data_IF_847755923829
#
_entry.id   IF_847755923829
#
_cell.length_a   1.000
_cell.length_b   1.000
_cell.length_c   1.000
_cell.angle_alpha   90.00
_cell.angle_beta   90.00
_cell.angle_gamma   90.00
#
_symmetry.space_group_name_H-M   'P 1'
#
loop_
_entity.id
_entity.type
_entity.pdbx_description
1 polymer ?
#
# COMPACT_ATOMS: atom_id res chain seq x y z
N UNK A 1 -15.13 7.50 16.14
CA UNK A 1 -13.70 7.68 16.76
C UNK A 1 -13.00 6.45 17.48
N UNK A 2 -14.18 6.22 18.23
CA UNK A 2 -13.51 5.07 19.60
C UNK A 2 -13.22 4.14 18.56
N UNK A 3 -14.29 3.61 17.90
CA UNK A 3 -14.13 2.24 17.24
C UNK A 3 -13.27 2.29 15.98
N UNK A 4 -12.78 3.20 14.87
CA UNK A 4 -12.04 3.97 14.48
C UNK A 4 -10.04 3.21 14.94
N UNK A 5 -9.66 4.29 15.91
CA UNK A 5 -8.07 3.76 16.62
C UNK A 5 -8.59 2.02 17.14
N UNK A 6 -9.54 1.55 17.74
CA UNK A 6 -9.65 0.02 18.12
C UNK A 6 -9.21 -0.54 16.78
N UNK A 7 -10.15 -0.65 15.49
CA UNK A 7 -9.87 -1.43 14.53
C UNK A 7 -8.24 -0.69 14.08
N UNK A 8 -8.18 -0.04 13.85
CA UNK A 8 -6.84 0.26 13.71
C UNK A 8 -5.46 -0.12 14.68
N UNK A 9 -5.92 0.10 16.04
CA UNK A 9 -5.23 -1.02 17.14
C UNK A 9 -5.01 -2.84 16.32
N UNK A 10 -5.96 -3.04 16.35
CA UNK A 10 -6.17 -4.58 15.92
C UNK A 10 -5.11 -5.25 14.85
N UNK A 11 -5.71 -4.03 13.67
CA UNK A 11 -4.42 -3.96 12.77
C UNK A 11 -3.21 -3.91 13.02
N UNK A 12 -3.00 -2.92 13.81
CA UNK A 12 -1.31 -2.34 14.28
C UNK A 12 -1.25 -4.08 14.81
N UNK A 13 -1.88 -4.29 15.40
CA UNK A 13 -1.42 -5.93 16.22
C UNK A 13 -0.67 -7.36 15.60
N UNK A 14 -2.17 -6.99 14.20
CA UNK A 14 -1.85 -8.38 13.56
C UNK A 14 -0.36 -7.73 12.52
N UNK A 15 -0.35 -7.15 12.46
CA UNK A 15 0.70 -6.67 11.17
C UNK A 15 1.95 -6.87 12.28
N UNK A 16 2.07 -6.05 13.07
CA UNK A 16 3.50 -6.32 13.94
C UNK A 16 3.47 -7.68 14.48
N UNK A 17 2.71 -8.47 14.94
CA UNK A 17 2.68 -9.82 15.33
C UNK A 17 3.58 -10.65 13.74
N UNK A 18 3.24 -10.12 12.80
CA UNK A 18 3.82 -10.93 11.50
C UNK A 18 5.11 -10.59 11.37
N UNK A 19 4.82 -9.49 11.53
CA UNK A 19 6.47 -8.67 11.45
C UNK A 19 7.66 -9.42 12.26
N UNK A 20 6.69 -9.39 13.83
CA UNK A 20 7.92 -9.83 14.41
C UNK A 20 8.57 -11.24 14.27
N UNK A 21 7.22 -12.04 13.73
CA UNK A 21 7.42 -13.71 13.18
C UNK A 21 8.12 -13.58 12.40
N UNK A 22 8.12 -13.28 11.15
CA UNK A 22 8.49 -12.94 9.95
C UNK A 22 10.34 -12.82 9.96
N UNK A 23 10.35 -12.13 11.21
CA UNK A 23 11.78 -11.24 11.29
C UNK A 23 12.82 -12.59 12.15
N UNK A 24 11.64 -12.56 13.22
CA UNK A 24 12.21 -14.02 14.56
C UNK A 24 12.53 -15.24 13.45
N UNK A 25 11.84 -16.15 12.87
CA UNK A 25 12.06 -17.10 11.69
C UNK A 25 12.73 -16.87 10.94
N UNK A 26 13.35 -15.48 10.40
CA UNK A 26 14.64 -15.13 8.96
C UNK A 26 15.57 -15.55 9.92
N UNK A 27 15.78 -14.66 11.36
CA UNK A 27 16.92 -14.71 11.93
C UNK A 27 16.98 -16.04 12.86
N UNK A 28 16.49 -16.57 13.14
CA UNK A 28 16.45 -18.19 13.65
C UNK A 28 17.08 -18.80 12.80
N UNK A 29 17.19 -18.85 11.24
CA UNK A 29 17.65 -19.83 9.92
C UNK A 29 19.31 -19.59 10.38
N UNK A 30 19.70 -18.31 10.91
CA UNK A 30 21.03 -17.97 10.66
C UNK A 30 21.96 -18.33 11.36
N UNK A 31 23.25 -19.02 10.74
CA UNK A 31 24.01 -19.88 11.86
C UNK A 31 24.54 -18.87 13.05
N UNK A 32 24.80 -17.93 12.70
CA UNK A 32 24.97 -17.18 13.44
C UNK A 32 24.39 -16.89 15.10
N UNK A 33 23.09 -16.33 14.47
CA UNK A 33 21.69 -16.63 15.62
C UNK A 33 21.91 -17.17 16.55
N UNK A 34 21.86 -18.92 15.84
CA UNK A 34 21.63 -19.79 16.38
C UNK A 34 22.84 -20.57 17.65
N UNK A 35 23.79 -19.80 17.24
CA UNK A 35 24.93 -19.90 17.93
C UNK A 35 24.65 -18.81 19.20
N UNK A 36 24.24 -17.63 19.04
CA UNK A 36 24.54 -16.75 20.29
C UNK A 36 23.20 -16.66 21.03
N UNK A 37 22.45 -17.55 20.74
CA UNK A 37 21.23 -17.43 21.87
C UNK A 37 20.47 -18.90 21.56
N UNK A 38 21.14 -20.25 22.04
CA UNK A 38 20.54 -21.52 21.54
C UNK A 38 19.02 -21.71 22.30
N UNK A 39 18.65 -20.90 23.31
CA UNK A 39 17.25 -20.77 24.03
C UNK A 39 16.26 -20.14 23.42
N UNK A 40 16.93 -19.68 22.37
CA UNK A 40 15.69 -18.74 21.78
C UNK A 40 15.33 -18.94 20.04
N UNK A 41 16.42 -19.98 19.52
CA UNK A 41 16.58 -20.46 18.37
C UNK A 41 15.71 -22.03 18.21
N UNK A 42 15.94 -22.37 19.75
CA UNK A 42 15.55 -24.00 20.11
C UNK A 42 13.85 -23.92 20.12
N UNK A 43 12.77 -22.46 20.27
CA UNK A 43 11.33 -22.92 20.70
C UNK A 43 10.68 -23.11 18.57
N UNK A 44 9.93 -24.10 18.78
CA UNK A 44 9.55 -24.36 17.35
C UNK A 44 8.75 -23.57 16.71
N UNK A 45 8.79 -23.99 15.71
CA UNK A 45 8.18 -22.77 14.86
C UNK A 45 6.57 -22.02 15.11
N UNK A 46 5.55 -23.53 15.51
CA UNK A 46 4.46 -23.18 16.21
C UNK A 46 4.33 -22.34 17.66
N UNK A 47 5.64 -22.43 18.05
CA UNK A 47 5.79 -21.52 19.80
C UNK A 47 6.17 -19.90 19.43
N UNK A 48 7.13 -20.13 17.99
CA UNK A 48 6.94 -18.66 17.78
C UNK A 48 6.59 -17.92 17.29
N UNK A 49 5.35 -18.20 16.47
CA UNK A 49 4.06 -17.83 16.20
C UNK A 49 3.09 -17.33 17.03
N UNK A 50 3.28 -18.35 18.37
CA UNK A 50 2.59 -17.82 19.59
C UNK A 50 3.09 -16.55 19.75
N UNK A 51 4.24 -16.69 20.26
CA UNK A 51 5.37 -15.62 21.32
C UNK A 51 4.79 -14.32 20.52
N UNK A 52 5.02 -14.45 18.79
CA UNK A 52 5.36 -13.42 18.12
C UNK A 52 4.04 -12.41 18.17
N UNK A 53 2.45 -13.13 18.01
CA UNK A 53 1.31 -12.47 18.21
C UNK A 53 0.98 -12.11 19.41
N UNK A 54 1.55 -12.94 20.74
CA UNK A 54 1.67 -12.33 22.27
C UNK A 54 2.30 -10.58 22.12
N UNK A 55 3.63 -11.17 21.67
CA UNK A 55 4.69 -9.53 22.05
C UNK A 55 3.78 -8.80 20.83
N UNK A 56 4.01 -8.61 19.93
CA UNK A 56 2.86 -7.95 18.70
C UNK A 56 1.33 -7.22 19.27
N UNK A 57 0.45 -8.13 19.95
CA UNK A 57 -0.49 -7.42 20.91
C UNK A 57 -0.25 -6.43 21.91
N UNK A 58 0.51 -7.04 22.58
CA UNK A 58 1.26 -6.07 24.05
C UNK A 58 2.02 -4.96 23.46
N UNK A 59 2.31 -4.53 22.50
CA UNK A 59 2.69 -3.42 21.52
C UNK A 59 1.92 -3.16 21.69
N UNK A 60 1.08 -3.59 20.46
CA UNK A 60 -0.60 -2.65 19.96
C UNK A 60 -0.88 -2.17 20.84
N UNK A 61 -1.19 -2.89 22.15
CA UNK A 61 -2.13 -1.95 23.20
C UNK A 61 -1.45 -1.00 23.45
N UNK A 62 -0.16 -0.93 23.62
CA UNK A 62 0.59 0.20 24.40
C UNK A 62 0.59 0.99 23.62
N UNK A 63 0.43 1.20 21.97
CA UNK A 63 0.81 2.19 20.93
C UNK A 63 -0.64 2.39 21.23
N UNK A 64 -1.98 1.93 20.97
CA UNK A 64 -3.12 2.00 21.07
C UNK A 64 -3.68 3.02 22.33
N UNK A 65 -2.74 2.71 23.40
CA UNK A 65 -3.62 3.53 24.59
C UNK A 65 -2.74 4.68 24.85
N UNK A 66 -1.44 4.66 24.45
CA UNK A 66 -0.91 5.68 24.15
C UNK A 66 -1.22 6.90 22.66
N UNK A 67 -1.89 6.82 22.12
CA UNK A 67 -2.27 7.13 21.03
C UNK A 67 -3.52 7.91 21.51
N UNK A 68 -4.30 6.59 21.99
CA UNK A 68 -5.22 7.58 23.16
C UNK A 68 -5.46 8.68 23.99
N UNK A 69 -4.15 8.87 24.20
CA UNK A 69 -4.09 9.63 25.32
C UNK A 69 -3.32 10.99 24.98
N UNK A 70 -3.06 10.65 23.56
CA UNK A 70 -2.37 12.33 22.78
C UNK A 70 -4.18 13.17 22.22
N UNK A 71 -4.23 13.86 22.95
CA UNK A 71 -5.06 15.10 22.61
C UNK A 71 -4.96 15.68 20.68
N UNK A 72 -3.71 16.06 20.41
CA UNK A 72 -3.64 16.26 19.08
C UNK A 72 -3.82 15.06 18.03
N UNK A 73 -3.16 14.01 18.42
CA UNK A 73 -3.70 12.55 17.32
C UNK A 73 -5.64 12.40 17.04
N UNK A 74 -5.91 12.63 18.47
CA UNK A 74 -7.94 12.47 18.20
C UNK A 74 -7.85 13.37 17.76
N UNK A 75 -8.09 14.70 17.71
CA UNK A 75 -8.61 16.47 17.00
C UNK A 75 -7.90 16.42 15.44
N UNK A 76 -7.36 15.88 15.06
CA UNK A 76 -6.43 15.18 14.05
C UNK A 76 -7.36 14.25 12.97
N UNK A 77 -7.57 12.98 13.75
CA UNK A 77 -8.70 11.81 13.25
C UNK A 77 -9.87 12.21 13.20
N UNK A 78 -10.32 13.36 13.92
CA UNK A 78 -11.94 13.85 13.92
C UNK A 78 -11.74 14.77 12.47
N UNK A 79 -10.80 15.91 12.70
CA UNK A 79 -10.53 16.66 11.21
C UNK A 79 -10.57 15.98 9.66
N UNK A 80 -9.89 14.80 9.88
CA UNK A 80 -9.63 13.79 9.00
C UNK A 80 -10.70 13.26 8.66
N UNK A 81 -11.75 12.99 9.42
CA UNK A 81 -13.01 12.11 9.28
C UNK A 81 -14.16 13.07 8.68
N UNK A 82 -14.14 14.39 9.48
CA UNK A 82 -15.04 15.36 8.82
C UNK A 82 -14.66 16.17 7.53
N UNK A 83 -13.35 15.89 7.02
CA UNK A 83 -12.96 15.99 5.76
C UNK A 83 -13.51 15.17 4.94
N UNK A 84 -13.50 14.16 4.77
CA UNK A 84 -13.61 12.67 4.32
C UNK A 84 -14.92 12.82 4.50
N UNK A 85 -15.73 13.33 5.49
CA UNK A 85 -17.84 13.31 5.05
C UNK A 85 -17.84 14.72 3.66
N UNK A 86 -17.04 15.29 3.69
CA UNK A 86 -17.32 16.26 2.64
C UNK A 86 -17.17 15.95 1.00
N UNK A 87 -16.13 14.47 1.01
CA UNK A 87 -15.85 13.71 -0.06
C UNK A 87 -17.19 13.30 -0.51
N UNK A 88 -17.58 13.76 -1.87
CA UNK A 88 -18.58 13.32 -2.98
C UNK A 88 -17.85 11.87 -3.33
N UNK A 89 -18.17 10.89 -2.50
CA UNK A 89 -17.31 9.40 -3.68
C UNK A 89 -18.49 9.60 -4.87
N UNK A 90 -17.54 8.90 -6.31
CA UNK A 90 -17.84 8.71 -7.15
C UNK A 90 -18.95 7.29 -7.37
N UNK A 91 -20.28 7.75 -7.87
CA UNK A 91 -21.04 6.67 -8.41
C UNK A 91 -20.27 5.65 -9.31
N UNK A 92 -20.86 4.05 -9.51
CA UNK A 92 -20.38 3.50 -10.67
C UNK A 92 -20.49 4.17 -11.42
N UNK A 93 -21.95 5.15 -12.31
CA UNK A 93 -21.88 5.25 -13.26
C UNK A 93 -20.77 6.89 -13.35
N UNK A 94 -20.70 7.15 -12.71
CA UNK A 94 -19.54 8.35 -12.95
C UNK A 94 -18.11 7.75 -12.77
N UNK A 95 -17.49 6.70 -12.73
CA UNK A 95 -16.19 5.69 -12.70
C UNK A 95 -16.54 5.90 -14.48
N UNK A 96 -17.41 4.79 -14.77
CA UNK A 96 -17.54 4.19 -15.57
C UNK A 96 -17.51 5.33 -17.30
N UNK A 97 -18.09 6.66 -16.79
CA UNK A 97 -18.38 7.69 -17.74
C UNK A 97 -16.59 8.44 -17.51
N UNK A 98 -15.83 8.53 -16.75
CA UNK A 98 -15.18 8.98 -16.44
C UNK A 98 -14.05 8.30 -17.36
N UNK A 99 -13.60 6.77 -17.36
CA UNK A 99 -12.74 6.64 -17.61
C UNK A 99 -13.05 5.92 -19.26
N UNK A 100 -14.75 5.95 -19.74
CA UNK A 100 -14.97 6.15 -21.35
C UNK A 100 -14.15 7.01 -21.90
N UNK A 101 -14.62 8.31 -21.05
CA UNK A 101 -13.56 9.54 -21.89
C UNK A 101 -12.46 9.35 -21.75
N UNK A 102 -11.69 9.08 -20.45
CA UNK A 102 -10.04 8.46 -20.74
C UNK A 102 -10.19 7.66 -21.90
N UNK A 103 -10.73 6.40 -22.25
CA UNK A 103 -10.47 5.83 -23.48
C UNK A 103 -10.84 6.56 -24.64
N UNK A 104 -11.86 7.28 -24.93
CA UNK A 104 -12.14 8.17 -25.73
C UNK A 104 -10.57 9.01 -26.58
N UNK A 105 -10.64 9.76 -25.56
CA UNK A 105 -9.92 11.13 -25.24
C UNK A 105 -8.26 10.61 -25.99
N UNK A 106 -7.72 9.11 -25.55
CA UNK A 106 -6.50 8.61 -25.76
C UNK A 106 -6.43 7.97 -26.80
N UNK A 107 -7.86 7.43 -27.66
CA UNK A 107 -7.77 6.59 -28.80
C UNK A 107 -7.52 7.78 -29.86
N UNK A 108 -8.41 8.67 -29.61
CA UNK A 108 -7.78 9.95 -30.61
C UNK A 108 -6.94 10.69 -30.68
N UNK A 109 -5.58 10.78 -29.67
CA UNK A 109 -4.90 10.93 -28.77
C UNK A 109 -3.80 10.25 -29.86
N UNK A 110 -4.05 8.82 -29.95
CA UNK A 110 -3.26 7.71 -30.76
C UNK A 110 -3.63 8.01 -31.78
N UNK A 111 -4.50 8.01 -32.48
CA UNK A 111 -5.20 8.00 -33.87
C UNK A 111 -4.57 8.90 -34.56
N UNK A 112 -4.50 10.16 -34.61
CA UNK A 112 -3.92 11.60 -34.61
C UNK A 112 -2.62 11.28 -34.67
N UNK A 113 -1.40 10.66 -33.78
CA UNK A 113 -0.45 10.64 -34.01
C UNK A 113 -0.02 9.85 -34.74
N UNK A 114 -0.86 8.27 -34.53
CA UNK A 114 -0.67 7.57 -36.05
C UNK A 114 -0.60 8.24 -37.25
N UNK A 115 -1.52 9.01 -37.60
CA UNK A 115 -1.97 9.53 -38.99
C UNK A 115 -0.90 10.53 -39.21
N UNK A 116 -0.03 11.17 -38.14
CA UNK A 116 0.86 12.41 -38.43
C UNK A 116 1.80 11.61 -38.65
N UNK A 117 2.49 10.61 -37.92
CA UNK A 117 3.47 9.52 -38.38
C UNK A 117 3.60 9.44 -39.54
N UNK A 118 2.15 9.08 -40.12
CA UNK A 118 2.23 8.14 -41.73
C UNK A 118 2.63 9.69 -42.59
N UNK A 119 2.34 10.67 -42.54
CA UNK A 119 2.01 11.72 -42.49
C UNK A 119 3.33 11.88 -42.98
N UNK A 120 4.51 12.14 -42.02
CA UNK A 120 5.72 12.92 -42.19
C UNK A 120 6.31 11.42 -42.90
N UNK A 121 5.80 10.25 -42.20
CA UNK A 121 6.75 9.12 -43.21
C UNK A 121 6.52 9.19 -45.13
N UNK A 122 5.12 9.78 -45.37
CA UNK A 122 4.85 9.81 -46.68
C UNK A 122 5.84 10.89 -47.45
N UNK A 123 5.78 12.28 -46.51
CA UNK A 123 6.37 13.37 -46.59
C UNK A 123 7.23 12.94 -47.11
N UNK A 124 8.86 12.27 -46.29
CA UNK A 124 10.07 12.15 -45.68
C UNK A 124 9.94 11.29 -47.57
N UNK A 125 9.64 10.24 -47.50
CA UNK A 125 9.98 9.43 -47.92
C UNK A 125 9.65 10.34 -50.02
N UNK A 126 8.91 11.15 -49.95
CA UNK A 126 8.76 12.10 -51.39
C UNK A 126 10.00 12.79 -51.11
N UNK A 127 10.58 13.17 -50.14
CA UNK A 127 11.87 13.83 -50.50
C UNK A 127 12.78 13.59 -50.41
N UNK A 128 13.34 12.47 -49.95
CA UNK A 128 14.38 11.32 -50.08
C UNK A 128 14.47 10.83 -51.00
N UNK A 129 13.48 10.28 -51.53
CA UNK A 129 13.22 8.99 -52.59
C UNK A 129 13.23 9.31 -53.34
N UNK A 130 13.89 10.17 -53.96
CA UNK A 130 14.42 10.90 -55.25
C UNK A 130 15.88 10.79 -56.00
N UNK A 131 16.52 10.39 -54.31
CA UNK A 131 17.83 10.11 -53.95
C UNK A 131 18.90 8.88 -54.07
N UNK A 132 17.73 7.78 -54.82
CA UNK A 132 18.45 6.33 -55.13
C UNK A 132 18.20 6.25 -56.95
#
# INVERSE_FOLDING_TARGET
>A
MLAGFFAGGMLLAYLLGKIVHTVWSALSHKDWFSRTLPMVSAVGDDEQATYGMVVGGVIALVVVLRSFRNAELRTWADEVASELAKVKWPTKKEVTNSTFVVIATTTVATLYLALLDRFWAFVTNIVYGDGS
#
